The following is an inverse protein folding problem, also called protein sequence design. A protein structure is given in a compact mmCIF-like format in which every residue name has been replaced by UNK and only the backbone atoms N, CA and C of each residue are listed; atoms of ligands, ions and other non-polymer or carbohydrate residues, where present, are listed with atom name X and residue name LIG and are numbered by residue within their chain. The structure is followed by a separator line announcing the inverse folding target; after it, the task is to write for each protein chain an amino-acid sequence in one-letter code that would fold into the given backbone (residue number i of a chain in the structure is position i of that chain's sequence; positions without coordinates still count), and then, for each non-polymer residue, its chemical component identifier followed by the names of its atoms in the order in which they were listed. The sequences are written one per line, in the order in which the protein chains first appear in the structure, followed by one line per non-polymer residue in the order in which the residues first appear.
data_IF_819184912269
#
_entry.id   IF_819184912269
#
_cell.length_a   1.000
_cell.length_b   1.000
_cell.length_c   1.000
_cell.angle_alpha   90.00
_cell.angle_beta   90.00
_cell.angle_gamma   90.00
#
_symmetry.space_group_name_H-M   'P 1'
#
loop_
_entity.id
_entity.type
_entity.pdbx_description
1 polymer ?
#
# COMPACT_ATOMS: atom_id res chain seq x y z
N UNK A 1 20.72 -4.62 21.36
CA UNK A 1 20.73 -4.05 20.14
C UNK A 1 18.94 -5.42 19.58
N UNK A 2 18.29 -4.47 19.35
CA UNK A 2 17.10 -5.36 18.74
C UNK A 2 17.71 -6.42 17.56
N UNK A 3 17.28 -7.36 17.06
CA UNK A 3 17.38 -7.97 16.19
C UNK A 3 17.43 -7.12 14.29
N UNK A 4 18.03 -7.00 14.01
CA UNK A 4 17.99 -6.79 12.78
C UNK A 4 16.62 -6.93 11.58
N UNK A 5 17.17 -8.13 11.98
CA UNK A 5 15.88 -9.24 11.40
C UNK A 5 14.40 -8.75 12.25
N UNK A 6 14.52 -8.77 13.00
CA UNK A 6 13.11 -8.56 13.91
C UNK A 6 12.43 -6.79 13.21
N UNK A 7 13.43 -6.05 13.19
CA UNK A 7 12.90 -4.89 12.84
C UNK A 7 12.36 -5.12 10.92
N UNK A 8 13.32 -4.99 10.54
CA UNK A 8 12.74 -5.62 9.60
C UNK A 8 10.99 -6.63 8.92
N UNK A 9 11.24 -7.21 10.09
CA UNK A 9 10.38 -7.95 9.81
C UNK A 9 8.74 -6.90 10.32
N UNK A 10 8.92 -6.49 11.18
CA UNK A 10 7.70 -5.59 11.95
C UNK A 10 7.77 -4.33 10.97
N UNK A 11 8.52 -3.70 9.86
CA UNK A 11 8.46 -2.75 8.67
C UNK A 11 7.32 -3.42 8.06
N UNK A 12 8.00 -4.72 7.44
CA UNK A 12 7.86 -5.48 6.40
C UNK A 12 5.72 -5.53 6.85
N UNK A 13 5.43 -6.06 7.68
CA UNK A 13 3.91 -6.15 8.03
C UNK A 13 3.28 -4.78 8.19
N UNK A 14 3.67 -3.61 8.22
CA UNK A 14 3.35 -2.39 8.59
C UNK A 14 2.72 -2.49 6.99
N UNK A 15 4.17 -2.29 6.19
CA UNK A 15 3.75 -1.61 4.84
C UNK A 15 2.99 -2.69 3.98
N UNK A 16 2.63 -3.93 4.56
CA UNK A 16 1.98 -4.65 3.87
C UNK A 16 0.51 -4.37 4.44
N UNK A 17 0.03 -3.88 5.55
CA UNK A 17 -1.00 -3.46 6.57
C UNK A 17 -1.56 -2.14 5.74
N UNK A 18 -0.61 -1.12 5.28
CA UNK A 18 -1.10 -0.30 4.37
C UNK A 18 -1.45 -0.08 3.08
N UNK A 19 -0.72 -1.26 2.71
CA UNK A 19 -1.20 -1.58 1.41
C UNK A 19 -2.69 -2.31 1.44
N UNK A 20 -2.94 -2.61 2.41
CA UNK A 20 -4.21 -4.14 1.89
C UNK A 20 -5.07 -2.72 2.65
N UNK A 21 -4.98 -1.46 3.89
CA UNK A 21 -5.80 -0.14 3.84
C UNK A 21 -6.21 0.32 2.43
N UNK A 22 -4.93 0.72 1.71
CA UNK A 22 -5.45 0.82 0.37
C UNK A 22 -5.73 0.54 -0.63
N UNK A 23 -6.18 -1.03 -0.94
CA UNK A 23 -7.02 -1.59 -1.24
C UNK A 23 -8.39 -1.72 -0.73
N UNK A 24 -8.44 -1.73 0.17
CA UNK A 24 -9.82 -1.52 1.00
C UNK A 24 -10.50 -0.32 0.62
N UNK A 25 -9.78 0.90 0.81
CA UNK A 25 -10.50 1.83 0.40
C UNK A 25 -11.52 1.99 -1.04
N UNK A 26 -10.08 1.65 -1.99
CA UNK A 26 -10.57 1.25 -3.07
C UNK A 26 -11.43 0.59 -3.55
N UNK A 27 -11.96 -0.57 -2.80
CA UNK A 27 -12.87 -1.20 -2.90
C UNK A 27 -14.19 -0.51 -2.15
N UNK A 28 -14.26 -0.01 -1.00
CA UNK A 28 -15.09 0.97 -0.82
C UNK A 28 -15.74 2.15 -1.60
N UNK A 29 -14.73 2.86 -2.41
CA UNK A 29 -15.20 3.41 -2.75
C UNK A 29 -15.74 3.16 -3.93
N UNK A 30 -15.12 2.14 -4.78
CA UNK A 30 -15.79 1.53 -5.92
C UNK A 30 -17.44 1.13 -5.88
N UNK A 31 -17.28 0.55 -4.60
CA UNK A 31 -19.06 0.22 -4.15
C UNK A 31 -19.59 1.01 -4.50
N UNK A 32 -19.27 2.35 -3.51
CA UNK A 32 -19.98 2.96 -3.59
C UNK A 32 -20.65 4.15 -4.63
N UNK A 33 -19.87 4.09 -5.88
CA UNK A 33 -19.80 4.47 -6.79
C UNK A 33 -20.94 3.59 -8.09
N UNK A 34 -20.91 2.64 -7.31
CA UNK A 34 -21.70 1.47 -7.96
C UNK A 34 -23.11 1.97 -7.63
N UNK A 35 -23.62 1.61 -6.34
CA UNK A 35 -24.51 2.10 -5.45
C UNK A 35 -25.31 3.13 -5.37
N UNK A 36 -24.40 4.43 -6.26
CA UNK A 36 -25.09 5.96 -6.83
C UNK A 36 -25.47 5.64 -7.72
N UNK A 37 -25.44 4.45 -8.98
CA UNK A 37 -25.66 4.54 -10.35
C UNK A 37 -25.07 5.18 -10.84
N UNK A 38 -23.74 5.88 -10.63
CA UNK A 38 -23.18 6.64 -11.63
C UNK A 38 -23.46 8.26 -11.21
N UNK A 39 -24.58 8.31 -10.21
CA UNK A 39 -24.68 10.16 -9.87
C UNK A 39 -23.64 10.60 -9.17
N UNK A 40 -22.54 10.46 -9.14
CA UNK A 40 -21.60 10.74 -8.42
C UNK A 40 -20.23 11.65 -9.42
N UNK A 41 -19.96 12.93 -9.21
CA UNK A 41 -18.90 13.74 -9.96
C UNK A 41 -17.97 12.72 -9.93
N UNK A 42 -17.94 12.04 -11.17
CA UNK A 42 -16.59 11.43 -12.35
C UNK A 42 -15.27 12.01 -11.90
N UNK A 43 -15.49 12.82 -12.08
CA UNK A 43 -13.59 13.96 -11.81
C UNK A 43 -13.17 13.73 -10.46
N UNK A 44 -14.19 14.35 -9.18
CA UNK A 44 -13.82 14.38 -8.11
C UNK A 44 -13.78 12.49 -7.70
N UNK A 45 -14.49 11.83 -8.23
CA UNK A 45 -13.96 10.08 -8.09
C UNK A 45 -12.86 9.77 -8.63
N UNK A 46 -12.38 10.31 -9.83
CA UNK A 46 -10.88 9.86 -10.46
C UNK A 46 -10.22 10.59 -9.68
N UNK A 47 -9.74 11.71 -9.20
CA UNK A 47 -9.10 12.19 -8.34
C UNK A 47 -8.43 11.36 -6.97
N UNK A 48 -9.17 11.13 -6.33
CA UNK A 48 -9.69 10.04 -5.37
C UNK A 48 -8.97 9.04 -5.37
N UNK A 49 -9.37 8.29 -6.28
CA UNK A 49 -8.30 7.23 -7.18
C UNK A 49 -7.32 7.57 -7.13
N UNK A 50 -7.29 8.32 -8.21
CA UNK A 50 -5.38 8.48 -8.44
C UNK A 50 -4.83 8.99 -6.97
N UNK A 51 -5.00 9.45 -6.18
CA UNK A 51 -4.40 9.84 -4.77
C UNK A 51 -4.36 8.81 -4.38
N UNK A 52 -5.01 7.66 -4.02
CA UNK A 52 -5.11 6.46 -3.06
C UNK A 52 -4.10 5.72 -3.88
N UNK A 53 -4.11 5.48 -5.33
CA UNK A 53 -2.97 4.76 -6.13
C UNK A 53 -2.37 5.07 -5.83
N UNK A 54 -1.74 6.56 -5.73
CA UNK A 54 -0.03 7.22 -5.38
C UNK A 54 -0.16 6.66 -4.19
N UNK A 55 -0.56 6.67 -2.81
CA UNK A 55 -0.22 6.44 -2.17
C UNK A 55 0.34 4.48 -1.84
N UNK A 56 -0.42 3.79 -2.52
CA UNK A 56 0.01 2.45 -2.49
C UNK A 56 0.96 2.43 -3.01
N UNK A 57 1.21 2.58 -4.42
CA UNK A 57 2.41 3.32 -5.38
C UNK A 57 3.87 3.25 -4.13
N UNK A 58 3.12 4.31 -3.91
CA UNK A 58 4.98 4.90 -2.49
C UNK A 58 4.94 3.55 -2.02
N UNK A 59 3.55 3.03 -1.22
CA UNK A 59 3.81 1.89 -0.43
C UNK A 59 4.45 0.68 -0.69
N UNK A 60 4.40 0.11 -2.08
CA UNK A 60 4.76 -0.81 -2.81
C UNK A 60 6.16 -0.99 -3.22
N UNK A 61 6.40 -0.07 -3.05
CA UNK A 61 8.06 0.98 -3.79
C UNK A 61 9.16 0.42 -1.84
N UNK A 62 8.41 1.27 -1.55
CA UNK A 62 8.93 0.86 0.20
C UNK A 62 9.25 -0.83 0.63
N UNK A 63 8.37 -1.71 0.28
CA UNK A 63 7.89 -3.04 0.92
C UNK A 63 9.17 -3.57 -0.19
N UNK A 64 9.22 -3.05 -1.66
CA UNK A 64 10.59 -3.52 -2.69
C UNK A 64 11.79 -3.27 -2.16
N UNK A 65 11.88 -2.12 -1.72
CA UNK A 65 13.14 -1.71 -1.08
C UNK A 65 13.91 -2.65 0.10
N UNK A 66 12.78 -2.85 0.76
CA UNK A 66 13.00 -3.17 1.99
C UNK A 66 13.34 -4.90 1.82
N UNK A 67 12.46 -5.26 1.38
CA UNK A 67 12.54 -6.70 0.30
C UNK A 67 14.07 -7.30 0.05
N UNK A 68 15.11 -5.96 -0.82
CA UNK A 68 16.00 -6.20 -1.38
C UNK A 68 16.99 -6.25 -0.02
N UNK A 69 17.02 -5.38 0.95
CA UNK A 69 17.53 -4.84 1.81
C UNK A 69 17.86 -6.49 2.67
N UNK A 70 16.56 -6.61 2.96
CA UNK A 70 16.58 -8.31 3.65
C UNK A 70 17.54 -9.11 2.40
N UNK A 71 17.61 -9.53 1.63
CA UNK A 71 18.23 -10.21 0.60
C UNK A 71 19.47 -9.63 0.77
N UNK A 72 19.98 -8.48 0.94
CA UNK A 72 21.14 -8.35 0.75
C UNK A 72 21.86 -8.65 2.03
N UNK A 73 21.28 -8.52 3.22
CA UNK A 73 21.56 -8.94 4.70
C UNK A 73 22.05 -10.63 4.27
N UNK A 74 20.77 -11.00 4.15
CA UNK A 74 21.11 -13.07 3.86
C UNK A 74 22.08 -13.44 3.03
N UNK A 75 21.91 -12.53 2.50
CA UNK A 75 23.48 -13.24 0.85
C UNK A 75 24.99 -12.61 1.58
N UNK A 76 24.89 -11.91 2.22
CA UNK A 76 25.95 -11.51 2.98
C UNK A 76 26.33 -12.27 4.28
N UNK A 77 25.76 -13.06 5.01
CA UNK A 77 26.03 -14.27 6.21
C UNK A 77 26.23 -15.69 5.10
#
# INVERSE_FOLDING_TARGET
MQDVAEIYQQEETHLLGMIQVCETCRDIILNFVRQQNGKINGIVMEDLLISLFKVEMEQRENLLHMQLAKARLSSAT
#
